data_IF_604980747037
#
_entry.id   IF_604980747037
#
_cell.length_a   1.000
_cell.length_b   1.000
_cell.length_c   1.000
_cell.angle_alpha   90.00
_cell.angle_beta   90.00
_cell.angle_gamma   90.00
#
_symmetry.space_group_name_H-M   'P 1'
#
loop_
_entity.id
_entity.type
_entity.pdbx_description
1 polymer ?
#
# COMPACT_ATOMS: atom_id res chain seq x y z
N UNK A 1 2.88 -5.20 32.27
CA UNK A 1 2.56 -6.03 31.22
C UNK A 1 3.94 -6.34 30.61
N UNK A 2 4.48 -7.51 30.27
CA UNK A 2 5.38 -7.69 29.52
C UNK A 2 5.75 -7.54 28.15
N UNK A 3 6.59 -6.62 27.95
CA UNK A 3 7.15 -6.28 26.55
C UNK A 3 7.12 -7.48 25.62
N UNK A 4 6.93 -9.01 25.73
CA UNK A 4 6.75 -9.70 24.77
C UNK A 4 4.82 -9.65 24.33
N UNK A 5 4.26 -9.59 25.73
CA UNK A 5 2.95 -10.12 25.54
C UNK A 5 2.36 -9.26 24.78
N UNK A 6 2.69 -7.72 25.17
CA UNK A 6 2.59 -6.55 24.17
C UNK A 6 2.58 -6.32 23.02
N UNK A 7 4.27 -6.97 22.60
CA UNK A 7 4.34 -7.36 20.98
C UNK A 7 3.41 -8.53 20.14
N UNK A 8 3.65 -9.23 21.08
CA UNK A 8 2.60 -10.50 20.44
C UNK A 8 1.20 -10.17 20.22
N UNK A 9 0.34 -9.20 21.63
CA UNK A 9 -0.86 -8.42 21.09
C UNK A 9 -1.25 -7.54 19.72
N UNK A 10 -0.10 -6.57 19.71
CA UNK A 10 0.16 -5.82 18.36
C UNK A 10 0.40 -6.95 17.33
N UNK A 11 0.60 -7.59 17.38
CA UNK A 11 1.40 -8.57 15.83
C UNK A 11 -0.08 -9.07 16.10
N UNK A 12 -0.86 -9.83 16.77
CA UNK A 12 -2.47 -10.57 16.28
C UNK A 12 -3.14 -9.61 16.07
N UNK A 13 -3.01 -8.35 16.51
CA UNK A 13 -4.08 -7.08 16.20
C UNK A 13 -3.63 -6.60 14.57
N UNK A 14 -2.41 -6.53 14.28
CA UNK A 14 -2.40 -5.19 13.43
C UNK A 14 -1.31 -5.85 12.00
N UNK A 15 -0.84 -7.68 12.12
CA UNK A 15 -0.15 -8.04 11.68
C UNK A 15 -0.55 -8.58 9.80
N UNK A 16 -1.62 -9.01 9.99
CA UNK A 16 -2.65 -8.73 8.94
C UNK A 16 -2.56 -7.78 7.87
N UNK A 17 -3.42 -6.36 8.38
CA UNK A 17 -3.52 -4.95 8.31
C UNK A 17 -2.46 -4.84 7.45
N UNK A 18 -0.95 -4.60 8.01
CA UNK A 18 0.00 -4.52 7.94
C UNK A 18 0.86 -5.51 6.38
N UNK A 19 0.63 -6.20 6.20
CA UNK A 19 0.71 -7.01 5.21
C UNK A 19 -0.37 -6.61 3.55
N UNK A 20 -1.72 -6.62 4.34
CA UNK A 20 -2.37 -5.96 3.36
C UNK A 20 -2.18 -4.42 2.61
N UNK A 21 -1.83 -3.95 3.41
CA UNK A 21 -1.07 -2.29 3.11
C UNK A 21 -0.12 -2.54 2.27
N UNK A 22 0.96 -3.43 2.69
CA UNK A 22 2.21 -3.60 1.72
C UNK A 22 1.78 -4.20 0.49
N UNK A 23 0.76 -5.16 0.18
CA UNK A 23 0.31 -5.97 -0.36
C UNK A 23 -0.21 -5.01 -1.71
N UNK A 24 -1.25 -4.27 -1.04
CA UNK A 24 -1.86 -3.29 -2.03
C UNK A 24 -0.49 -1.70 -2.99
N UNK A 25 0.33 -1.55 -2.16
CA UNK A 25 1.16 -0.59 -2.22
C UNK A 25 2.11 -1.50 -3.43
N UNK A 26 2.68 -2.37 -3.01
CA UNK A 26 3.45 -3.20 -3.86
C UNK A 26 3.07 -4.32 -5.27
N UNK A 27 1.95 -4.70 -5.19
CA UNK A 27 1.57 -5.55 -5.88
C UNK A 27 2.71 -6.92 -6.18
N UNK A 28 3.10 -6.95 -4.72
CA UNK A 28 4.32 -8.17 -5.15
C UNK A 28 3.76 -8.94 -3.73
N UNK A 29 3.49 -9.97 -3.50
CA UNK A 29 2.96 -10.84 -2.21
C UNK A 29 4.53 -11.43 -1.23
N UNK A 30 5.87 -11.40 -1.88
CA UNK A 30 7.01 -11.86 -1.45
C UNK A 30 7.48 -10.21 -1.05
N UNK A 31 7.28 -9.07 -1.64
CA UNK A 31 8.20 -7.58 -0.85
C UNK A 31 7.01 -7.47 -0.35
N UNK A 32 5.90 -7.67 0.13
CA UNK A 32 4.58 -7.48 1.23
C UNK A 32 5.10 -8.29 2.31
N UNK A 33 5.71 -9.82 2.10
CA UNK A 33 6.09 -10.20 3.54
C UNK A 33 7.19 -9.60 4.20
N UNK A 34 8.08 -9.28 3.21
CA UNK A 34 9.35 -8.40 3.63
C UNK A 34 8.79 -7.32 4.00
N UNK A 35 8.15 -6.80 3.89
CA UNK A 35 8.14 -5.28 4.56
C UNK A 35 7.13 -5.39 5.32
N UNK A 36 6.18 -6.79 5.71
CA UNK A 36 5.45 -6.86 6.78
C UNK A 36 6.49 -6.98 8.21
N UNK A 37 7.21 -7.79 7.68
CA UNK A 37 8.54 -8.43 8.64
C UNK A 37 9.24 -7.29 9.37
N UNK A 38 9.82 -6.96 8.75
CA UNK A 38 10.76 -5.69 8.29
C UNK A 38 10.19 -4.64 10.06
N UNK A 39 8.41 -4.35 9.42
CA UNK A 39 7.76 -3.52 10.45
C UNK A 39 7.76 -4.09 11.33
N UNK A 40 7.66 -5.58 11.71
CA UNK A 40 7.24 -6.21 13.33
C UNK A 40 8.80 -6.39 13.86
N UNK A 41 9.72 -6.13 12.97
CA UNK A 41 11.56 -6.32 13.94
C UNK A 41 11.34 -4.67 14.45
N UNK A 42 11.07 -3.63 13.70
CA UNK A 42 11.22 -2.11 14.34
C UNK A 42 9.86 -2.12 15.41
N UNK A 43 9.08 -2.86 15.07
CA UNK A 43 7.67 -2.49 16.52
C UNK A 43 8.50 -3.52 17.47
N UNK A 44 9.61 -4.44 17.54
CA UNK A 44 9.72 -5.60 18.89
C UNK A 44 10.65 -4.66 19.31
N UNK A 45 11.83 -3.56 18.68
CA UNK A 45 12.80 -2.88 19.58
C UNK A 45 12.02 -1.52 19.87
N UNK A 46 10.90 -1.25 19.32
CA UNK A 46 10.29 0.27 19.94
C UNK A 46 9.03 -0.43 20.86
N UNK A 47 8.73 -1.72 21.01
CA UNK A 47 7.33 -1.58 21.35
C UNK A 47 6.60 -1.03 23.02
N UNK A 48 8.39 -0.49 23.52
CA UNK A 48 8.54 -0.20 25.36
C UNK A 48 8.14 1.32 25.16
N UNK A 49 8.85 1.80 23.86
CA UNK A 49 8.45 3.65 23.81
C UNK A 49 6.98 4.30 23.26
N UNK A 50 6.73 2.95 22.62
CA UNK A 50 5.06 3.50 21.70
C UNK A 50 4.38 3.91 23.15
N UNK A 51 3.45 4.83 22.94
CA UNK A 51 2.29 5.33 23.64
C UNK A 51 1.66 4.65 23.26
N UNK A 52 0.76 3.88 24.18
CA UNK A 52 -0.86 3.61 24.35
C UNK A 52 -1.61 4.21 23.20
N UNK A 53 -2.49 3.71 22.11
CA UNK A 53 -3.11 4.32 21.00
C UNK A 53 -2.56 4.72 19.56
N UNK A 54 -0.86 5.11 19.83
CA UNK A 54 -0.34 5.28 18.78
C UNK A 54 0.16 4.00 18.33
N UNK A 55 -0.03 3.26 17.98
CA UNK A 55 1.09 1.97 18.24
C UNK A 55 0.21 1.77 16.34
N UNK A 56 -0.84 1.92 16.00
CA UNK A 56 -1.71 1.42 14.61
C UNK A 56 -0.49 2.92 14.00
N UNK A 57 -1.33 3.55 14.21
CA UNK A 57 -0.75 4.86 12.89
C UNK A 57 0.99 4.98 13.16
N UNK A 58 1.82 4.55 14.00
CA UNK A 58 3.18 3.96 13.85
C UNK A 58 3.53 3.04 13.08
N UNK A 59 3.02 2.36 13.19
CA UNK A 59 2.87 0.54 12.15
C UNK A 59 2.69 0.81 10.56
N UNK A 60 1.70 1.78 10.63
CA UNK A 60 1.15 2.32 8.85
C UNK A 60 2.14 3.00 8.49
N UNK A 61 2.02 3.74 9.38
CA UNK A 61 3.46 4.94 8.82
C UNK A 61 5.08 4.32 8.60
N UNK A 62 5.20 3.13 9.76
CA UNK A 62 7.02 2.30 8.87
C UNK A 62 6.59 1.77 7.69
N UNK A 63 5.17 0.60 7.96
CA UNK A 63 5.13 0.08 6.60
C UNK A 63 4.80 0.93 5.35
N UNK A 64 4.13 1.60 5.49
CA UNK A 64 4.08 2.88 3.98
C UNK A 64 5.31 3.55 3.39
N UNK A 65 5.80 3.87 4.61
CA UNK A 65 7.32 4.12 4.10
C UNK A 65 8.55 3.30 3.67
N UNK A 66 8.69 2.16 4.12
CA UNK A 66 9.17 0.89 3.71
C UNK A 66 8.29 0.69 2.29
N UNK A 67 7.34 0.59 2.07
CA UNK A 67 6.57 0.35 0.38
C UNK A 67 6.97 1.61 -0.38
N UNK A 68 7.16 2.87 -0.24
CA UNK A 68 7.52 3.76 -0.68
C UNK A 68 8.84 3.80 -1.43
N UNK A 69 9.60 3.37 -0.19
CA UNK A 69 11.29 3.50 -0.52
C UNK A 69 11.47 2.30 -2.08
N UNK A 70 10.94 0.83 -1.40
CA UNK A 70 10.37 0.10 -2.49
C UNK A 70 10.38 0.74 -4.09
N UNK A 71 9.54 1.49 -3.88
CA UNK A 71 8.64 1.69 -5.46
C UNK A 71 9.65 2.84 -5.70
N UNK A 72 10.06 3.72 -5.05
CA UNK A 72 11.55 4.80 -5.76
C UNK A 72 12.45 4.01 -5.92
N UNK A 73 12.88 3.06 -5.18
CA UNK A 73 14.07 2.31 -5.96
C UNK A 73 13.66 1.57 -7.73
N UNK A 74 12.67 0.91 -7.45
CA UNK A 74 12.14 0.40 -9.24
C UNK A 74 12.33 2.26 -9.69
N UNK A 75 11.49 2.48 -9.72
CA UNK A 75 11.92 4.04 -10.42
C UNK A 75 12.60 4.62 -11.04
N UNK A 76 13.69 4.47 -9.76
CA UNK A 76 15.16 4.88 -10.46
C UNK A 76 15.83 4.19 -10.95
N UNK A 77 16.03 2.80 -10.86
CA UNK A 77 16.26 1.46 -11.61
C UNK A 77 15.70 1.53 -12.86
N UNK A 78 14.21 1.53 -13.25
CA UNK A 78 13.76 2.43 -14.92
C UNK A 78 14.10 3.08 -15.29
N UNK A 79 14.63 3.92 -14.51
CA UNK A 79 15.33 5.36 -14.88
C UNK A 79 17.10 5.20 -15.34
N UNK A 80 17.50 4.61 -15.10
CA UNK A 80 18.64 4.15 -15.14
C UNK A 80 18.72 3.13 -16.32
N UNK A 81 17.75 2.29 -16.70
CA UNK A 81 17.71 0.99 -17.41
C UNK A 81 17.45 1.68 -18.90
N UNK A 82 16.37 2.96 -18.92
CA UNK A 82 16.03 3.50 -20.00
C UNK A 82 17.29 4.41 -20.56
N UNK A 83 18.11 5.17 -19.20
CA UNK A 83 19.47 5.56 -20.15
C UNK A 83 20.09 4.45 -20.60
N UNK A 84 20.37 3.36 -20.65
CA UNK A 84 21.28 2.62 -21.20
C UNK A 84 20.61 1.46 -22.04
N UNK A 85 19.18 1.17 -22.13
CA UNK A 85 18.52 0.92 -23.02
C UNK A 85 17.74 1.72 -24.29
N UNK A 86 18.58 2.79 -24.64
CA UNK A 86 17.84 3.73 -26.01
C UNK A 86 18.03 2.86 -26.98
N UNK A 87 18.18 1.39 -27.01
CA UNK A 87 18.06 0.52 -28.04
C UNK A 87 17.45 -0.50 -28.08
N UNK A 88 16.82 -1.09 -26.65
CA UNK A 88 15.35 -1.93 -26.80
C UNK A 88 14.41 -1.88 -26.43
N UNK A 89 13.16 -2.38 -26.90
CA UNK A 89 12.27 -2.76 -26.45
C UNK A 89 11.73 -2.41 -25.33
N UNK A 90 10.60 -1.79 -24.85
CA UNK A 90 9.76 -1.61 -23.30
C UNK A 90 9.36 -3.23 -22.65
N UNK A 91 10.11 -3.79 -21.42
CA UNK A 91 9.48 -5.20 -20.87
C UNK A 91 8.53 -4.17 -19.82
N UNK A 92 7.21 -4.56 -20.49
CA UNK A 92 5.93 -4.80 -19.35
C UNK A 92 6.35 -5.13 -17.80
N UNK A 93 5.71 -4.55 -17.24
CA UNK A 93 5.60 -5.27 -16.09
C UNK A 93 5.33 -6.18 -15.71
N UNK A 94 6.00 -7.24 -15.08
CA UNK A 94 5.35 -9.09 -15.29
C UNK A 94 4.80 -8.62 -14.01
N UNK A 95 3.41 -8.63 -14.28
CA UNK A 95 2.37 -9.14 -13.09
C UNK A 95 2.05 -11.06 -12.93
N UNK A 96 2.92 -10.83 -11.82
CA UNK A 96 3.62 -12.29 -11.51
C UNK A 96 1.68 -12.32 -10.71
N UNK A 97 0.85 -13.10 -10.97
CA UNK A 97 -0.58 -13.37 -10.85
C UNK A 97 -0.05 -14.50 -9.57
N UNK A 98 0.07 -14.45 -8.41
CA UNK A 98 -0.37 -15.73 -7.46
C UNK A 98 -1.73 -15.87 -7.71
N UNK A 99 -1.82 -17.73 -7.05
CA UNK A 99 -3.20 -18.59 -7.93
C UNK A 99 -4.11 -17.66 -7.87
N UNK A 100 -5.32 -17.82 -8.66
CA UNK A 100 -6.52 -17.15 -9.16
C UNK A 100 -7.56 -18.49 -7.64
N UNK A 101 -8.39 -17.07 -7.00
CA UNK A 101 -9.02 -18.11 -5.99
C UNK A 101 -10.76 -17.02 -6.34
N UNK A 102 -11.51 -17.39 -7.09
CA UNK A 102 -12.55 -17.35 -7.53
C UNK A 102 -13.08 -16.46 -8.20
N UNK A 103 -13.83 -17.24 -9.72
CA UNK A 103 -13.63 -16.60 -10.89
C UNK A 103 -14.90 -15.13 -11.06
N UNK A 104 -15.18 -14.37 -9.85
CA UNK A 104 -15.98 -13.33 -10.73
C UNK A 104 -15.31 -11.98 -9.85
N UNK A 105 -15.30 -12.35 -8.42
CA UNK A 105 -14.83 -11.57 -7.80
C UNK A 105 -13.35 -11.03 -7.93
N UNK A 106 -12.77 -11.99 -8.03
CA UNK A 106 -11.34 -12.36 -8.48
C UNK A 106 -11.02 -10.83 -9.53
N UNK A 107 -11.68 -11.06 -10.77
CA UNK A 107 -11.03 -10.12 -11.10
C UNK A 107 -11.37 -8.69 -11.11
N UNK A 108 -12.36 -7.86 -10.68
CA UNK A 108 -12.76 -6.70 -10.52
C UNK A 108 -11.47 -6.23 -9.38
N UNK A 109 -11.26 -7.52 -8.35
CA UNK A 109 -10.43 -7.29 -7.14
C UNK A 109 -8.92 -7.04 -8.03
N UNK A 110 -8.61 -7.60 -9.15
CA UNK A 110 -7.62 -7.29 -9.76
C UNK A 110 -6.82 -6.15 -10.30
N UNK A 111 -8.53 -5.37 -11.06
CA UNK A 111 -8.60 -4.43 -11.91
C UNK A 111 -8.45 -3.45 -10.95
N UNK A 112 -8.79 -3.31 -9.64
CA UNK A 112 -8.93 -2.38 -8.41
C UNK A 112 -7.58 -2.01 -7.90
N UNK A 113 -6.80 -3.00 -7.78
CA UNK A 113 -5.24 -3.21 -7.60
C UNK A 113 -4.32 -2.64 -8.72
N UNK A 114 -4.34 -3.30 -9.68
CA UNK A 114 -3.49 -2.47 -11.10
C UNK A 114 -3.90 -1.25 -11.44
N UNK A 115 -5.08 -0.71 -11.13
CA UNK A 115 -5.95 1.14 -10.70
C UNK A 115 -4.64 1.62 -9.94
N UNK A 116 -5.21 0.76 -8.18
CA UNK A 116 -4.75 1.61 -6.99
C UNK A 116 -3.05 1.91 -7.70
N UNK A 117 -2.17 1.05 -8.10
CA UNK A 117 -0.69 -0.03 -8.36
C UNK A 117 -0.21 2.07 -9.43
N UNK A 118 -0.86 2.30 -10.10
CA UNK A 118 -0.61 3.06 -10.74
C UNK A 118 -1.46 4.82 -10.49
N UNK A 119 -1.75 4.90 -9.02
CA UNK A 119 -2.19 5.82 -8.53
C UNK A 119 -0.99 6.72 -8.01
N UNK A 120 -1.25 8.12 -8.04
CA UNK A 120 0.31 8.80 -7.30
C UNK A 120 -0.23 9.18 -6.03
N UNK A 121 0.85 9.00 -5.45
CA UNK A 121 0.77 9.67 -3.10
C UNK A 121 0.48 11.31 -3.51
N UNK A 122 -0.01 11.44 -2.65
CA UNK A 122 -1.14 10.70 -1.50
C UNK A 122 -2.16 9.60 -1.64
N UNK A 123 -2.85 9.95 -3.05
CA UNK A 123 -4.09 9.49 -3.64
C UNK A 123 -4.19 7.85 -3.32
N UNK A 124 -3.15 6.99 -3.49
CA UNK A 124 -3.29 5.68 -3.75
C UNK A 124 -3.02 5.42 -1.55
N UNK A 125 -2.57 5.68 -1.14
CA UNK A 125 -2.00 5.76 -0.17
C UNK A 125 -3.75 6.20 1.19
N UNK A 126 -4.08 7.09 0.31
CA UNK A 126 -5.98 7.56 1.12
C UNK A 126 -6.63 6.51 0.38
N UNK A 127 -6.77 5.80 -0.60
CA UNK A 127 -7.70 4.84 -0.64
C UNK A 127 -7.74 3.54 0.11
N UNK A 128 -6.05 3.10 0.24
CA UNK A 128 -5.91 1.71 0.85
C UNK A 128 -6.63 2.44 2.50
N UNK A 129 -5.85 3.57 2.72
CA UNK A 129 -6.08 3.30 4.34
C UNK A 129 -7.45 3.98 4.32
N UNK A 130 -8.29 4.78 3.35
CA UNK A 130 -9.59 5.00 3.10
C UNK A 130 -10.58 4.58 3.54
N UNK A 131 -10.27 3.88 2.48
CA UNK A 131 -11.66 2.51 1.71
C UNK A 131 -11.36 1.61 1.86
N UNK A 132 -10.03 0.86 2.14
CA UNK A 132 -9.92 -0.42 1.56
C UNK A 132 -9.99 -0.70 3.62
N UNK A 133 -9.25 0.05 4.44
CA UNK A 133 -9.05 -0.17 5.86
C UNK A 133 -9.75 0.29 6.63
N UNK A 134 -10.28 1.29 6.15
CA UNK A 134 -11.57 1.67 7.06
C UNK A 134 -11.12 2.40 8.14
N UNK A 135 -9.61 3.14 8.04
CA UNK A 135 -9.35 3.94 9.12
C UNK A 135 -10.15 5.09 9.11
N UNK A 136 -10.32 5.67 10.64
CA UNK A 136 -11.56 6.74 10.53
C UNK A 136 -10.21 7.73 10.43
N UNK A 137 -10.80 9.78 10.08
CA UNK A 137 -9.80 10.54 9.03
C UNK A 137 -8.66 10.64 9.98
N UNK A 138 -8.87 11.08 11.66
CA UNK A 138 -7.77 11.68 12.36
C UNK A 138 -6.55 10.66 12.63
N UNK A 139 -6.73 9.19 12.38
CA UNK A 139 -5.79 8.49 11.87
C UNK A 139 -5.02 8.39 10.72
N UNK A 140 -5.82 9.01 9.86
CA UNK A 140 -5.01 9.15 8.09
C UNK A 140 -4.53 10.18 8.61
N UNK A 141 -4.85 11.21 8.89
CA UNK A 141 -4.17 12.77 8.72
C UNK A 141 -3.10 12.58 9.78
N UNK A 142 -2.96 11.63 11.04
CA UNK A 142 -1.51 11.78 11.69
C UNK A 142 -0.55 10.69 10.59
N UNK A 143 -0.96 9.60 10.45
CA UNK A 143 -0.48 9.37 9.36
C UNK A 143 0.11 9.89 8.29
N UNK A 144 -0.23 10.04 7.40
CA UNK A 144 0.08 11.33 6.30
C UNK A 144 0.48 12.28 6.57
N UNK A 145 0.37 12.77 7.62
CA UNK A 145 1.03 14.28 7.70
C UNK A 145 -0.23 15.23 7.58
N UNK A 146 -1.10 15.12 7.14
CA UNK A 146 -2.09 15.88 6.26
C UNK A 146 -3.18 16.31 7.50
N UNK A 147 -4.05 16.98 7.56
CA UNK A 147 -5.31 17.79 7.87
C UNK A 147 -6.38 16.72 7.58
N UNK A 148 -7.66 16.94 8.51
CA UNK A 148 -8.39 15.90 8.50
C UNK A 148 -9.27 16.71 7.05
N UNK A 149 -8.97 18.17 6.83
CA UNK A 149 -10.03 18.79 5.70
C UNK A 149 -9.20 18.10 4.45
N UNK A 150 -7.64 18.07 4.60
CA UNK A 150 -7.08 17.51 3.54
C UNK A 150 -7.15 16.42 3.22
N UNK A 151 -7.56 15.38 4.39
CA UNK A 151 -7.91 13.96 4.27
C UNK A 151 -9.09 13.85 3.51
N UNK A 152 -9.93 14.41 3.88
CA UNK A 152 -11.57 14.41 2.96
C UNK A 152 -11.84 14.94 1.48
N UNK A 153 -10.75 15.99 1.53
CA UNK A 153 -10.94 16.28 0.25
C UNK A 153 -9.77 15.52 -1.07
N UNK A 154 -8.81 15.21 -0.29
CA UNK A 154 -7.99 14.26 -1.05
C UNK A 154 -8.31 12.82 -1.22
N UNK A 155 -9.59 12.42 -0.36
CA UNK A 155 -10.07 10.83 -0.17
C UNK A 155 -11.03 10.87 -2.08
N UNK A 156 -11.91 12.29 -1.56
CA UNK A 156 -13.04 12.76 -2.69
C UNK A 156 -12.34 12.83 -4.36
N UNK A 157 -11.12 13.01 -4.48
CA UNK A 157 -10.29 13.35 -5.44
C UNK A 157 -9.80 12.47 -6.23
N UNK A 158 -9.34 11.23 -5.25
CA UNK A 158 -8.26 10.09 -5.61
C UNK A 158 -9.81 8.96 -5.95
N UNK A 159 -10.95 9.07 -4.84
CA UNK A 159 -11.89 8.35 -5.63
C UNK A 159 -11.98 8.57 -6.88
N UNK A 160 -12.74 9.78 -7.51
CA UNK A 160 -12.43 10.05 -8.49
C UNK A 160 -11.46 9.99 -9.91
N UNK A 161 -10.07 9.81 -9.21
CA UNK A 161 -9.37 9.18 -10.51
C UNK A 161 -9.33 7.82 -10.23
N UNK A 162 -9.73 7.10 -9.48
CA UNK A 162 -9.77 5.67 -9.75
C UNK A 162 -11.00 5.20 -10.36
N UNK A 163 -12.07 6.01 -10.20
CA UNK A 163 -12.96 5.50 -11.06
C UNK A 163 -12.61 5.65 -12.73
N UNK A 164 -12.23 7.15 -12.90
CA UNK A 164 -11.81 7.06 -14.22
C UNK A 164 -11.16 6.00 -14.89
N UNK A 165 -9.94 5.85 -13.96
CA UNK A 165 -8.79 4.65 -14.79
C UNK A 165 -9.64 3.64 -14.68
N UNK A 166 -10.24 2.70 -13.85
CA UNK A 166 -11.75 1.83 -14.03
C UNK A 166 -12.66 1.66 -15.42
N UNK A 167 -13.23 2.75 -15.50
CA UNK A 167 -13.84 3.08 -16.78
C UNK A 167 -13.01 2.97 -17.94
N UNK A 168 -11.34 3.65 -18.46
CA UNK A 168 -10.55 3.72 -18.83
C UNK A 168 -10.60 2.10 -19.58
N UNK A 169 -9.89 1.13 -18.44
CA UNK A 169 -9.80 -0.31 -18.24
C UNK A 169 -10.56 -1.45 -19.07
N UNK A 170 -12.01 -0.79 -18.23
CA UNK A 170 -12.88 -1.49 -18.82
C UNK A 170 -13.45 -1.44 -20.41
N UNK A 171 -13.22 -0.05 -20.83
CA UNK A 171 -13.49 0.55 -22.47
C UNK A 171 -12.35 -0.34 -23.38
N UNK A 172 -11.06 0.18 -22.83
CA UNK A 172 -10.53 -1.22 -23.57
C UNK A 172 -9.81 -2.60 -23.77
N UNK A 173 -10.68 -3.01 -22.96
CA UNK A 173 -10.62 -4.93 -22.77
C UNK A 173 -12.38 -4.66 -23.74
N UNK A 174 -13.53 -3.72 -24.22
CA UNK A 174 -14.45 -4.09 -25.30
C UNK A 174 -13.85 -3.79 -26.16
N UNK A 175 -12.79 -3.21 -26.56
CA UNK A 175 -12.32 -2.87 -28.02
C UNK A 175 -11.41 -3.91 -28.44
#
# INVERSE_FOLDING_TARGET
>A
MGMKRRFEQLVDQHGGRLYQLARLMLGRDDEAEDVAQETLVKLWRHVDSLRVGQELPWLITCTRNACLDILRGRTRTRGLLKLVASEHKALRPVNDTGPADEFDSGQRAQDVRVALADMPEPSRSLLILRDIQELDVATVAATLELSENQVKVYTFRARRQLRHRLEEESDAQVA
#
